data_IF_679667889696
#
_entry.id   IF_679667889696
#
_cell.length_a   1.000
_cell.length_b   1.000
_cell.length_c   1.000
_cell.angle_alpha   90.00
_cell.angle_beta   90.00
_cell.angle_gamma   90.00
#
_symmetry.space_group_name_H-M   'P 1'
#
loop_
_entity.id
_entity.type
_entity.pdbx_description
1 polymer ?
#
# COMPACT_ATOMS: atom_id res chain seq x y z
N UNK A 1 0.07 18.11 9.97
CA UNK A 1 1.25 18.99 9.56
C UNK A 1 0.60 20.70 9.39
N UNK A 2 0.96 21.88 10.10
CA UNK A 2 0.51 23.05 9.96
C UNK A 2 1.57 23.92 9.18
N UNK A 3 0.82 24.70 8.55
CA UNK A 3 1.94 25.78 7.58
C UNK A 3 2.36 25.03 5.98
N UNK A 4 2.94 25.92 5.74
CA UNK A 4 3.64 25.35 4.02
C UNK A 4 2.25 25.14 2.95
N UNK A 5 1.36 26.04 2.83
CA UNK A 5 0.16 25.69 2.29
C UNK A 5 0.53 25.98 0.52
N UNK A 6 1.85 26.90 0.24
CA UNK A 6 2.38 26.79 -1.02
C UNK A 6 3.11 26.04 -1.57
N UNK A 7 3.77 24.74 -0.70
CA UNK A 7 4.61 23.63 -0.92
C UNK A 7 3.31 22.97 -1.22
N UNK A 8 2.22 22.70 0.03
CA UNK A 8 1.54 21.58 -0.19
C UNK A 8 0.54 21.74 -1.33
N UNK A 9 -0.31 23.12 -2.03
CA UNK A 9 -0.52 23.13 -3.18
C UNK A 9 0.07 22.55 -4.24
N UNK A 10 1.64 23.31 -4.27
CA UNK A 10 2.38 22.91 -5.46
C UNK A 10 2.28 21.43 -5.78
N UNK A 11 2.48 20.50 -4.89
CA UNK A 11 2.28 19.09 -4.73
C UNK A 11 1.13 17.99 -5.03
N UNK A 12 0.02 18.71 -4.37
CA UNK A 12 -0.71 18.63 -4.93
C UNK A 12 -1.83 18.65 -6.36
N UNK A 13 -1.16 19.89 -6.74
CA UNK A 13 -1.09 20.11 -8.52
C UNK A 13 -0.49 19.31 -9.11
N UNK A 14 0.76 19.06 -8.92
CA UNK A 14 1.73 17.53 -9.78
C UNK A 14 0.94 16.55 -9.42
N UNK A 15 0.41 16.06 -7.88
CA UNK A 15 -0.37 14.36 -8.21
C UNK A 15 -1.22 14.38 -8.89
N UNK A 16 -2.33 15.98 -8.87
CA UNK A 16 -3.70 15.59 -10.00
C UNK A 16 -3.18 15.57 -11.11
N UNK A 17 -1.55 16.02 -11.49
CA UNK A 17 -1.71 16.11 -13.18
C UNK A 17 -0.96 14.87 -13.75
N UNK A 18 -0.17 13.87 -12.31
CA UNK A 18 -0.05 12.64 -12.46
C UNK A 18 -0.88 11.98 -13.15
N UNK A 19 -2.32 11.97 -12.30
CA UNK A 19 -3.87 11.08 -12.26
C UNK A 19 -4.37 11.18 -12.98
N UNK A 20 -4.18 12.55 -14.27
CA UNK A 20 -4.90 12.99 -14.95
C UNK A 20 -4.65 11.98 -16.10
N UNK A 21 -2.57 12.53 -16.45
CA UNK A 21 -1.55 11.37 -16.90
C UNK A 21 -2.29 9.97 -17.37
N UNK A 22 -2.57 9.48 -16.21
CA UNK A 22 -3.11 8.16 -16.21
C UNK A 22 -4.26 7.95 -16.79
N UNK A 23 -5.54 8.77 -16.86
CA UNK A 23 -6.45 9.15 -17.60
C UNK A 23 -6.64 8.86 -19.03
N UNK A 24 -5.60 9.25 -19.55
CA UNK A 24 -5.16 9.53 -20.88
C UNK A 24 -4.79 8.50 -21.51
N UNK A 25 -5.88 8.55 -23.21
CA UNK A 25 -6.08 7.08 -23.96
C UNK A 25 -5.02 7.47 -24.61
N UNK A 26 -4.87 6.43 -25.55
CA UNK A 26 -3.67 6.75 -26.74
C UNK A 26 -2.12 7.29 -26.72
N UNK A 27 -1.73 7.75 -27.55
CA UNK A 27 -0.37 8.00 -27.79
C UNK A 27 0.08 9.19 -26.75
N UNK A 28 -0.67 10.14 -26.93
CA UNK A 28 -0.38 11.28 -25.76
C UNK A 28 -0.03 10.83 -23.89
N UNK A 29 -0.67 10.17 -23.59
CA UNK A 29 -0.12 9.36 -22.60
C UNK A 29 1.52 8.95 -22.50
N UNK A 30 1.93 8.57 -23.45
CA UNK A 30 3.45 8.48 -23.63
C UNK A 30 4.29 9.50 -23.81
N UNK A 31 3.89 10.96 -24.50
CA UNK A 31 4.08 11.46 -24.90
C UNK A 31 4.47 12.80 -23.35
N UNK A 32 3.57 12.63 -22.48
CA UNK A 32 3.10 13.10 -21.16
C UNK A 32 4.08 12.98 -20.01
N UNK A 33 5.25 13.07 -19.86
CA UNK A 33 6.16 12.31 -19.02
C UNK A 33 5.80 13.01 -17.46
N UNK A 34 5.70 11.60 -16.77
CA UNK A 34 5.75 12.26 -15.00
C UNK A 34 6.62 13.24 -14.76
N UNK A 35 6.84 14.39 -14.20
CA UNK A 35 7.64 14.86 -13.85
C UNK A 35 8.42 14.82 -12.20
N UNK A 36 9.74 14.92 -11.98
CA UNK A 36 9.87 14.92 -10.94
C UNK A 36 9.71 15.78 -9.61
N UNK A 37 9.93 15.86 -8.65
CA UNK A 37 9.14 17.17 -7.60
C UNK A 37 10.39 17.48 -7.07
N UNK A 38 11.17 18.70 -7.07
CA UNK A 38 12.70 19.28 -6.24
C UNK A 38 11.87 19.52 -5.00
N UNK A 39 12.19 19.79 -3.69
CA UNK A 39 11.77 19.94 -2.66
C UNK A 39 13.45 20.82 -2.12
N UNK A 40 13.29 22.34 -2.32
CA UNK A 40 14.18 23.01 -0.98
C UNK A 40 13.63 23.71 -0.23
N UNK A 41 14.82 23.75 0.91
CA UNK A 41 14.55 24.18 2.05
C UNK A 41 15.50 23.54 3.39
N UNK A 42 15.34 24.38 4.27
CA UNK A 42 16.09 23.85 5.48
C UNK A 42 15.99 22.86 5.85
N UNK A 43 16.72 22.34 6.93
CA UNK A 43 16.20 20.97 7.77
C UNK A 43 14.78 21.17 8.24
N UNK A 44 14.20 20.34 9.03
CA UNK A 44 12.93 20.26 9.94
C UNK A 44 11.90 20.92 9.01
N UNK A 45 11.55 21.57 7.90
CA UNK A 45 10.64 22.10 7.57
C UNK A 45 9.43 21.01 6.92
N UNK A 46 9.63 19.74 6.80
CA UNK A 46 8.64 19.05 6.82
C UNK A 46 8.73 18.70 5.35
N UNK A 47 9.57 18.41 4.31
CA UNK A 47 9.40 17.97 3.11
C UNK A 47 9.81 16.83 3.13
N UNK A 48 10.42 15.91 3.44
CA UNK A 48 10.32 14.64 3.73
C UNK A 48 8.78 14.03 4.27
N UNK A 49 8.13 14.42 5.25
CA UNK A 49 6.55 14.47 5.96
C UNK A 49 5.18 14.99 4.30
N UNK A 50 5.81 15.59 3.76
CA UNK A 50 4.89 15.99 2.99
C UNK A 50 5.13 14.66 1.66
N UNK A 51 5.79 14.39 1.59
CA UNK A 51 6.25 12.89 0.57
C UNK A 51 5.54 12.29 1.24
N UNK A 52 5.63 11.62 2.11
CA UNK A 52 5.22 10.40 3.03
C UNK A 52 3.61 10.42 3.08
N UNK A 53 3.32 11.62 3.34
CA UNK A 53 1.49 11.86 3.23
C UNK A 53 0.66 11.89 1.91
N UNK A 54 1.70 12.53 0.58
CA UNK A 54 1.35 11.92 -0.30
C UNK A 54 1.57 10.68 -0.50
N UNK A 55 2.36 10.03 -0.68
CA UNK A 55 2.34 8.64 -0.46
C UNK A 55 1.07 7.73 -0.02
N UNK A 56 0.47 8.16 1.26
CA UNK A 56 -0.32 7.81 1.65
C UNK A 56 -1.35 7.77 1.48
N UNK A 57 -1.71 9.14 0.90
CA UNK A 57 -3.19 9.66 0.21
C UNK A 57 -3.15 9.18 -1.29
N UNK A 58 -2.07 8.65 -1.91
CA UNK A 58 -2.13 8.20 -3.93
C UNK A 58 -1.72 6.67 -3.32
N UNK A 59 -2.36 6.32 -2.27
CA UNK A 59 -1.56 4.03 -1.88
C UNK A 59 -0.86 4.10 -2.83
N UNK A 60 -0.02 4.98 -2.56
CA UNK A 60 1.70 4.14 -3.02
C UNK A 60 2.61 4.26 -2.02
N UNK A 61 3.57 2.84 -2.41
CA UNK A 61 4.75 2.53 -1.68
C UNK A 61 5.90 3.87 -2.06
N UNK A 62 6.47 4.01 -0.67
CA UNK A 62 7.12 5.17 -0.59
C UNK A 62 8.33 4.92 0.36
N UNK A 63 9.55 4.85 -0.21
CA UNK A 63 11.17 4.98 0.38
C UNK A 63 11.44 6.17 0.56
N UNK A 64 11.87 6.21 1.93
CA UNK A 64 13.23 6.76 2.12
C UNK A 64 14.95 7.04 1.71
N UNK A 65 15.43 7.23 0.69
CA UNK A 65 17.29 7.15 0.78
C UNK A 65 17.66 8.46 1.14
N UNK A 66 19.19 7.93 1.49
CA UNK A 66 20.22 9.02 1.53
C UNK A 66 20.91 8.59 0.30
N UNK A 67 21.36 10.22 -0.56
CA UNK A 67 22.27 9.99 -1.79
C UNK A 67 23.79 9.50 -1.37
N UNK A 68 23.86 10.01 -0.20
CA UNK A 68 25.28 9.71 0.12
C UNK A 68 25.39 8.70 0.83
N UNK A 69 24.11 7.40 0.43
CA UNK A 69 24.68 5.95 0.82
C UNK A 69 24.93 5.16 -0.48
N UNK A 70 24.96 5.78 -1.33
CA UNK A 70 24.97 5.09 -2.71
C UNK A 70 26.23 5.77 -3.48
N UNK A 71 27.41 5.14 -3.91
CA UNK A 71 28.31 5.44 -4.54
C UNK A 71 28.68 4.91 -6.03
N UNK A 72 29.00 5.34 -6.91
CA UNK A 72 29.43 5.43 -8.32
C UNK A 72 30.12 3.83 -7.76
N UNK A 73 29.73 3.29 -9.66
CA UNK A 73 30.25 1.52 -9.48
C UNK A 73 31.80 1.47 -9.05
N UNK A 74 31.83 0.83 -8.34
CA UNK A 74 33.22 0.23 -7.25
C UNK A 74 33.74 0.48 -6.28
N UNK A 75 33.32 1.30 -4.94
CA UNK A 75 33.21 1.74 -3.80
C UNK A 75 32.57 1.10 -3.07
N UNK A 76 32.94 0.58 -2.36
CA UNK A 76 31.89 0.02 -1.16
C UNK A 76 30.61 0.50 -0.80
N UNK A 77 29.75 0.58 -1.63
CA UNK A 77 27.88 1.17 -0.98
C UNK A 77 27.29 0.59 -1.79
N UNK A 78 25.53 0.79 -0.99
CA UNK A 78 24.78 0.21 -1.24
C UNK A 78 24.53 0.44 -3.07
N UNK A 79 24.43 -0.39 -3.46
CA UNK A 79 23.54 -0.53 -5.20
C UNK A 79 22.40 0.30 -5.68
N UNK A 80 22.73 1.10 -6.05
CA UNK A 80 21.19 2.30 -6.76
C UNK A 80 19.82 1.06 -6.93
N UNK A 81 19.95 -0.38 -7.68
CA UNK A 81 19.77 -0.82 -8.07
C UNK A 81 18.40 -1.64 -6.81
N UNK A 82 19.38 -1.48 -5.35
CA UNK A 82 18.46 -2.15 -3.94
C UNK A 82 17.82 -0.73 -3.67
N UNK A 83 17.27 0.41 -4.54
CA UNK A 83 16.33 1.69 -3.94
C UNK A 83 15.11 1.12 -4.54
N UNK A 84 15.08 0.53 -5.72
CA UNK A 84 14.16 -0.19 -6.74
C UNK A 84 13.53 -1.84 -6.22
N UNK A 85 14.79 -2.24 -5.60
CA UNK A 85 14.04 -3.55 -4.75
C UNK A 85 13.11 -3.25 -3.29
N UNK A 86 14.08 -2.89 -2.37
CA UNK A 86 13.65 -1.89 -1.61
C UNK A 86 12.15 -1.52 -1.64
N UNK A 87 11.71 -0.47 -2.77
CA UNK A 87 10.52 -0.42 -3.13
C UNK A 87 9.28 -0.95 -3.70
N UNK A 88 9.81 -2.34 -4.39
CA UNK A 88 9.11 -3.27 -4.73
C UNK A 88 8.84 -4.20 -3.76
N UNK A 89 9.50 -4.22 -2.80
CA UNK A 89 8.78 -5.44 -1.61
C UNK A 89 8.01 -4.81 -0.45
N UNK A 90 7.93 -3.07 -0.55
CA UNK A 90 7.48 -2.24 0.45
C UNK A 90 5.70 -2.15 -0.50
N UNK A 91 5.64 -2.44 -1.92
CA UNK A 91 4.86 -2.11 -2.81
C UNK A 91 3.99 -3.54 -2.66
N UNK A 92 4.35 -4.84 -2.42
CA UNK A 92 4.01 -6.33 -2.35
C UNK A 92 3.68 -6.49 -0.83
N UNK A 93 4.22 -6.20 -0.19
CA UNK A 93 3.68 -5.66 1.63
C UNK A 93 2.26 -4.81 1.66
N UNK A 94 2.67 -4.05 0.89
CA UNK A 94 1.10 -3.18 0.48
C UNK A 94 -0.46 -4.01 -0.03
N UNK A 95 0.02 -4.67 -0.74
CA UNK A 95 -0.96 -5.12 -1.75
C UNK A 95 -1.26 -6.31 -1.20
N UNK A 96 -0.47 -7.27 -0.42
CA UNK A 96 -0.92 -8.61 0.66
C UNK A 96 -1.89 -8.27 1.20
N UNK A 97 -1.29 -6.82 2.20
CA UNK A 97 -2.30 -6.61 3.28
C UNK A 97 -3.34 -6.46 2.99
N UNK A 98 -4.45 -5.37 1.17
CA UNK A 98 -4.67 -5.46 0.98
C UNK A 98 -5.73 -6.96 0.20
N UNK A 99 -5.11 -7.48 0.20
CA UNK A 99 -5.59 -8.82 -0.46
C UNK A 99 -6.14 -9.82 0.65
N UNK A 100 -5.24 -9.61 1.37
CA UNK A 100 -5.35 -10.22 2.51
C UNK A 100 -6.86 -9.80 3.28
N UNK A 101 -7.07 -8.64 3.78
CA UNK A 101 -8.76 -8.15 3.84
C UNK A 101 -9.95 -8.48 3.24
N UNK A 102 -9.83 -8.45 1.73
CA UNK A 102 -10.91 -8.79 0.86
C UNK A 102 -10.57 -10.13 1.15
N UNK A 103 -10.30 -11.23 1.09
CA UNK A 103 -10.60 -13.12 1.76
C UNK A 103 -11.04 -12.93 2.76
N UNK A 104 -10.16 -12.35 4.10
CA UNK A 104 -10.45 -12.48 5.39
C UNK A 104 -12.11 -13.19 5.84
N UNK A 105 -12.61 -12.87 4.95
CA UNK A 105 -14.23 -13.39 5.41
C UNK A 105 -15.00 -14.48 4.32
N UNK A 106 -13.99 -14.34 4.01
CA UNK A 106 -14.47 -15.86 2.92
C UNK A 106 -13.53 -16.84 4.16
N UNK A 107 -12.39 -16.68 3.95
CA UNK A 107 -11.39 -17.60 4.82
C UNK A 107 -12.26 -17.79 6.01
N UNK A 108 -12.71 -16.87 7.13
CA UNK A 108 -13.54 -17.01 7.96
C UNK A 108 -14.60 -17.75 8.22
N UNK A 109 -15.56 -17.40 7.07
CA UNK A 109 -16.64 -18.73 7.03
C UNK A 109 -16.25 -19.75 6.84
N UNK A 110 -15.23 -19.90 5.58
CA UNK A 110 -14.89 -21.62 5.18
C UNK A 110 -14.26 -22.08 6.69
N UNK A 111 -13.26 -21.89 7.43
CA UNK A 111 -12.96 -21.84 8.54
C UNK A 111 -14.23 -22.50 9.31
N UNK A 112 -14.66 -21.95 9.72
CA UNK A 112 -16.37 -21.82 10.07
C UNK A 112 -16.53 -23.07 9.71
N UNK A 113 -16.68 -23.21 8.77
CA UNK A 113 -17.52 -24.77 8.12
C UNK A 113 -16.65 -26.13 8.41
N UNK A 114 -15.41 -25.71 8.68
CA UNK A 114 -14.88 -26.66 8.37
C UNK A 114 -14.43 -27.27 9.86
N UNK A 115 -14.41 -25.81 11.01
CA UNK A 115 -14.97 -26.17 12.17
C UNK A 115 -15.97 -26.81 12.62
N UNK A 116 -17.69 -26.88 11.88
CA UNK A 116 -18.72 -27.59 12.06
C UNK A 116 -18.69 -28.54 11.32
N UNK A 117 -17.19 -28.97 10.43
CA UNK A 117 -17.85 -30.24 9.47
C UNK A 117 -17.32 -31.22 10.65
N UNK A 118 -16.42 -30.49 11.26
CA UNK A 118 -15.50 -31.82 12.31
C UNK A 118 -16.35 -31.92 13.82
N UNK A 119 -17.25 -31.06 14.20
CA UNK A 119 -17.96 -31.43 15.07
C UNK A 119 -18.96 -32.23 15.12
N UNK A 120 -19.69 -31.70 14.02
CA UNK A 120 -21.32 -32.80 13.69
C UNK A 120 -21.28 -33.51 12.85
N UNK A 121 -20.15 -32.99 12.28
CA UNK A 121 -19.93 -33.76 10.54
C UNK A 121 -20.57 -33.53 9.40
N UNK A 122 -20.03 -34.30 8.57
CA UNK A 122 -20.45 -33.70 6.96
C UNK A 122 -21.85 -33.61 6.62
N UNK A 123 -22.56 -34.54 7.23
CA UNK A 123 -23.95 -35.33 7.01
C UNK A 123 -24.82 -34.88 7.62
N UNK A 124 -24.43 -33.62 8.99
CA UNK A 124 -25.88 -33.30 9.77
C UNK A 124 -26.58 -32.27 9.11
N UNK A 125 -27.90 -32.23 10.04
CA UNK A 125 -29.00 -31.59 9.08
C UNK A 125 -29.00 -29.88 9.41
N UNK A 126 -29.65 -29.64 8.28
CA UNK A 126 -29.07 -27.92 8.78
C UNK A 126 -29.26 -26.97 9.93
N UNK A 127 -30.47 -27.83 10.42
CA UNK A 127 -30.96 -27.11 12.02
C UNK A 127 -29.54 -27.45 13.00
N UNK A 128 -29.07 -28.51 13.08
CA UNK A 128 -28.05 -29.10 13.92
C UNK A 128 -26.62 -27.79 13.78
N UNK A 129 -26.34 -28.02 12.05
CA UNK A 129 -25.35 -26.86 12.42
C UNK A 129 -25.89 -25.38 12.72
N UNK A 130 -26.61 -24.77 12.49
CA UNK A 130 -27.09 -23.85 12.76
C UNK A 130 -26.96 -23.91 14.74
N UNK A 131 -27.32 -24.81 15.19
CA UNK A 131 -27.42 -24.71 16.65
C UNK A 131 -26.23 -24.27 17.28
N UNK A 132 -25.56 -25.50 16.73
CA UNK A 132 -23.88 -25.86 16.95
C UNK A 132 -22.84 -24.29 16.65
N UNK A 133 -23.63 -23.60 15.19
CA UNK A 133 -22.60 -22.29 15.07
C UNK A 133 -23.21 -21.01 16.06
N UNK A 134 -24.57 -21.26 16.60
CA UNK A 134 -25.04 -20.14 17.80
C UNK A 134 -24.24 -20.33 18.93
N UNK A 135 -23.96 -21.50 19.98
CA UNK A 135 -22.99 -21.86 20.79
C UNK A 135 -21.40 -21.63 20.56
N UNK A 136 -20.83 -21.75 19.48
CA UNK A 136 -19.89 -21.55 18.95
C UNK A 136 -19.05 -20.02 19.14
N UNK A 137 -20.35 -18.82 18.94
CA UNK A 137 -20.21 -18.19 18.98
C UNK A 137 -20.06 -17.17 20.08
N UNK A 138 -21.03 -17.84 21.32
CA UNK A 138 -20.98 -17.67 22.85
C UNK A 138 -19.78 -18.23 23.43
N UNK A 139 -18.95 -18.92 22.96
CA UNK A 139 -17.97 -19.17 23.84
C UNK A 139 -16.20 -18.70 23.77
N UNK A 140 -16.38 -17.88 22.35
CA UNK A 140 -15.26 -17.19 21.75
C UNK A 140 -15.48 -16.04 22.25
#
# INVERSE_FOLDING_TARGET
>A
MVGQNKAKKAVAVALRNRWRRQALKGEMKNEILPKNILMIGPTGVGKTEISRRLSKLAEAPFVKVEATRFTEVGYVGRDVEQIVRDLIEIAIAMEKVKKRKEVFAQAQKAAEEKVLDALVGKKASLATRESFRTVSYTHL
#
